data_IF_629810543255
#
_entry.id   IF_629810543255
#
_cell.length_a   1.000
_cell.length_b   1.000
_cell.length_c   1.000
_cell.angle_alpha   90.00
_cell.angle_beta   90.00
_cell.angle_gamma   90.00
#
_symmetry.space_group_name_H-M   'P 1'
#
loop_
_entity.id
_entity.type
_entity.pdbx_description
1 polymer ?
#
# COMPACT_ATOMS: atom_id res chain seq x y z
N UNK A 1 3.50 -47.86 11.06
CA UNK A 1 3.01 -46.83 10.89
C UNK A 1 3.54 -45.33 11.96
N UNK A 2 4.67 -44.84 11.78
CA UNK A 2 4.98 -43.92 13.01
C UNK A 2 3.72 -42.54 12.38
N UNK A 3 2.91 -42.07 13.81
CA UNK A 3 2.37 -40.87 13.68
C UNK A 3 3.69 -39.76 13.93
N UNK A 4 2.91 -39.15 12.88
CA UNK A 4 4.36 -37.58 12.46
C UNK A 4 3.57 -36.72 13.40
N UNK A 5 3.55 -36.40 14.50
CA UNK A 5 3.13 -35.33 15.00
C UNK A 5 3.35 -33.65 14.85
N UNK A 6 2.47 -33.05 14.38
CA UNK A 6 2.73 -31.84 13.58
C UNK A 6 3.29 -30.89 14.95
N UNK A 7 4.51 -30.96 15.13
CA UNK A 7 4.69 -29.63 15.81
C UNK A 7 4.10 -28.16 15.77
N UNK A 8 3.26 -27.70 16.58
CA UNK A 8 2.89 -26.34 16.30
C UNK A 8 3.90 -25.89 16.05
N UNK A 9 4.08 -24.49 15.72
CA UNK A 9 4.83 -23.49 15.36
C UNK A 9 4.17 -22.62 16.42
N UNK A 10 5.39 -22.89 17.72
CA UNK A 10 4.93 -21.82 18.72
C UNK A 10 5.77 -20.55 18.57
N UNK A 11 5.23 -19.39 18.52
CA UNK A 11 5.43 -18.07 18.99
C UNK A 11 6.67 -17.80 17.48
N UNK A 12 5.70 -17.39 16.11
CA UNK A 12 6.56 -16.69 14.87
C UNK A 12 6.35 -15.09 15.89
N UNK A 13 7.64 -14.66 16.55
CA UNK A 13 7.51 -13.39 16.80
C UNK A 13 7.46 -12.39 15.59
N UNK A 14 6.17 -12.13 15.18
CA UNK A 14 5.79 -11.56 13.84
C UNK A 14 6.89 -10.22 14.04
N UNK A 15 7.11 -9.76 12.82
CA UNK A 15 8.41 -8.87 12.72
C UNK A 15 7.77 -7.63 13.13
N UNK A 16 8.35 -6.50 13.85
CA UNK A 16 7.72 -5.45 14.15
C UNK A 16 7.38 -4.64 13.52
N UNK A 17 6.31 -4.10 13.28
CA UNK A 17 5.28 -2.83 12.45
C UNK A 17 6.47 -1.70 12.95
N UNK A 18 7.03 -1.23 11.64
CA UNK A 18 7.58 0.00 11.59
C UNK A 18 6.80 1.36 11.42
N UNK A 19 6.20 1.44 10.20
CA UNK A 19 5.82 2.23 10.10
C UNK A 19 4.77 2.02 9.10
N UNK A 20 3.95 2.81 8.89
CA UNK A 20 2.70 3.44 7.29
C UNK A 20 3.65 3.76 6.42
N UNK A 21 3.36 2.96 5.43
CA UNK A 21 4.25 2.31 3.98
C UNK A 21 3.58 3.32 2.78
N UNK A 22 1.89 3.23 3.42
CA UNK A 22 1.35 4.22 2.13
C UNK A 22 -0.21 3.84 2.75
N UNK A 23 -1.02 4.76 1.83
CA UNK A 23 -2.48 4.45 2.00
C UNK A 23 -2.96 4.39 0.80
N UNK A 24 -4.45 3.16 0.45
CA UNK A 24 -4.73 3.54 -0.83
C UNK A 24 -6.12 3.99 -0.48
N UNK A 25 -6.90 5.00 -1.23
CA UNK A 25 -8.07 5.29 -1.36
C UNK A 25 -9.04 5.59 -2.93
N UNK A 26 -10.01 4.73 -3.14
CA UNK A 26 -10.97 4.75 -3.96
C UNK A 26 -11.88 6.09 -4.05
N UNK A 27 -11.79 6.37 -4.90
CA UNK A 27 -12.17 8.15 -5.37
C UNK A 27 -13.36 7.68 -6.46
N UNK A 28 -14.03 9.19 -6.44
CA UNK A 28 -15.43 9.41 -7.80
C UNK A 28 -14.21 9.46 -8.76
N UNK A 29 -13.35 10.49 -8.87
CA UNK A 29 -12.30 11.06 -10.21
C UNK A 29 -10.76 10.87 -9.65
N UNK A 30 -10.30 10.56 -10.13
CA UNK A 30 -8.79 10.57 -10.18
C UNK A 30 -8.30 11.74 -10.30
N UNK A 31 -8.67 12.49 -11.47
CA UNK A 31 -8.21 13.37 -11.96
C UNK A 31 -8.55 14.58 -11.14
N UNK A 32 -9.59 14.85 -9.97
CA UNK A 32 -9.81 15.38 -8.84
C UNK A 32 -9.19 15.77 -7.82
N UNK A 33 -8.92 14.62 -7.31
CA UNK A 33 -8.15 14.20 -5.92
C UNK A 33 -7.17 14.54 -6.44
N UNK A 34 -6.00 13.92 -7.95
CA UNK A 34 -4.75 14.18 -7.74
C UNK A 34 -4.68 15.70 -7.63
N UNK A 35 -5.69 16.34 -8.47
CA UNK A 35 -5.30 18.14 -8.10
C UNK A 35 -5.18 18.61 -6.52
N UNK A 36 -6.46 17.98 -6.14
CA UNK A 36 -6.15 18.46 -4.71
C UNK A 36 -5.13 17.45 -3.96
N UNK A 37 -4.66 16.61 -4.00
CA UNK A 37 -3.64 16.15 -3.27
C UNK A 37 -1.96 17.33 -3.54
N UNK A 38 -1.70 17.43 -4.63
CA UNK A 38 -1.03 18.72 -5.53
C UNK A 38 -1.27 19.65 -5.63
N UNK A 39 -2.48 20.79 -5.82
CA UNK A 39 -2.65 22.05 -5.43
C UNK A 39 -2.79 22.28 -4.17
N UNK A 40 -3.55 21.75 -3.54
CA UNK A 40 -3.53 21.86 -1.97
C UNK A 40 -2.79 21.51 -0.94
N UNK A 41 -2.76 20.14 -1.10
CA UNK A 41 -1.78 19.46 0.07
C UNK A 41 -0.30 19.72 -0.01
N UNK A 42 -0.03 20.06 -1.48
CA UNK A 42 1.59 20.44 -2.37
C UNK A 42 2.42 18.60 -2.35
N UNK A 43 1.72 17.44 -2.23
CA UNK A 43 1.62 16.23 -2.75
C UNK A 43 2.46 16.41 -4.43
N UNK A 44 3.55 15.04 -4.53
CA UNK A 44 3.92 14.97 -5.62
C UNK A 44 3.62 13.57 -6.94
N UNK A 45 3.25 14.16 -7.70
CA UNK A 45 2.42 12.73 -8.78
C UNK A 45 3.99 11.74 -8.80
N UNK A 46 4.24 10.46 -8.56
CA UNK A 46 4.86 9.93 -9.11
C UNK A 46 4.93 8.73 -10.13
N UNK A 47 5.74 8.56 -10.44
CA UNK A 47 5.74 6.92 -11.19
C UNK A 47 5.35 5.90 -11.17
N UNK A 48 3.79 5.36 -11.80
CA UNK A 48 2.99 4.22 -11.42
C UNK A 48 3.77 3.00 -11.75
N UNK A 49 3.41 2.07 -11.14
CA UNK A 49 4.03 0.79 -12.16
C UNK A 49 2.92 0.24 -13.50
N UNK A 50 3.74 -0.09 -14.47
CA UNK A 50 3.25 -0.45 -15.40
C UNK A 50 2.59 -1.84 -15.63
N UNK A 51 2.27 -2.79 -14.85
CA UNK A 51 1.49 -3.41 -14.37
C UNK A 51 0.17 -3.50 -14.04
N UNK A 52 0.05 -2.39 -13.70
CA UNK A 52 -1.55 -2.24 -13.42
C UNK A 52 -2.74 -1.30 -14.76
N UNK A 53 -3.57 -2.33 -14.78
CA UNK A 53 -4.52 -2.13 -15.87
C UNK A 53 -5.62 -1.05 -15.61
N UNK A 54 -5.61 -0.54 -14.36
CA UNK A 54 -6.70 0.43 -14.29
C UNK A 54 -6.62 2.04 -14.13
N UNK A 55 -7.21 2.70 -13.59
CA UNK A 55 -7.16 4.31 -13.70
C UNK A 55 -6.56 4.96 -12.00
N UNK A 56 -5.95 5.08 -12.26
CA UNK A 56 -5.41 5.97 -11.09
C UNK A 56 -3.99 6.71 -10.75
N UNK A 57 -3.80 7.02 -9.23
CA UNK A 57 -2.85 7.73 -9.35
C UNK A 57 -1.89 7.77 -7.94
N UNK A 58 -0.62 7.70 -7.79
CA UNK A 58 0.74 7.85 -7.10
C UNK A 58 1.04 8.90 -6.99
N UNK A 59 0.31 9.15 -5.24
CA UNK A 59 1.27 10.67 -5.09
C UNK A 59 2.47 10.50 -3.91
N UNK A 60 3.25 11.27 -3.70
CA UNK A 60 3.90 10.88 -2.46
C UNK A 60 3.96 12.57 -1.83
N UNK A 61 4.46 12.52 -0.28
CA UNK A 61 4.57 13.87 0.32
C UNK A 61 6.39 13.44 0.54
N UNK A 62 7.14 14.70 0.42
CA UNK A 62 8.51 14.47 0.69
C UNK A 62 8.86 15.39 2.02
#
# INVERSE_FOLDING_TARGET
MSFMEIEEVSNCEGLPLLSLNHVSLLCRSVWASVRFYEEVLGFVLIKRPSSFNFNGAWLAFY
#
